data_IF_459010677602
#
_entry.id   IF_459010677602
#
_cell.length_a   1.000
_cell.length_b   1.000
_cell.length_c   1.000
_cell.angle_alpha   90.00
_cell.angle_beta   90.00
_cell.angle_gamma   90.00
#
_symmetry.space_group_name_H-M   'P 1'
#
loop_
_entity.id
_entity.type
_entity.pdbx_description
1 polymer ?
#
# COMPACT_ATOMS: atom_id res chain seq x y z
N UNK A 1 -6.20 24.68 -0.04
CA UNK A 1 -4.58 25.03 -0.64
C UNK A 1 -3.94 26.27 -1.16
N UNK A 2 -2.93 26.54 -0.87
CA UNK A 2 -2.39 27.38 -1.38
C UNK A 2 -1.62 26.94 -3.26
N UNK A 3 -2.11 27.36 -3.84
CA UNK A 3 -1.98 27.06 -5.35
C UNK A 3 -0.92 27.56 -5.80
N UNK A 4 -0.51 28.90 -4.93
CA UNK A 4 1.26 28.88 -5.49
C UNK A 4 1.24 29.93 -4.30
N UNK A 5 3.12 30.42 -3.95
CA UNK A 5 4.00 30.71 -3.14
C UNK A 5 4.43 32.38 -3.62
N UNK A 6 4.28 33.01 -2.65
CA UNK A 6 5.13 34.80 -3.47
C UNK A 6 6.31 34.31 -2.52
N UNK A 7 7.52 34.89 -3.47
CA UNK A 7 8.83 35.23 -2.63
C UNK A 7 9.21 36.61 -2.58
N UNK A 8 9.44 37.13 -1.25
CA UNK A 8 10.11 38.43 -0.96
C UNK A 8 12.21 38.86 -1.41
N UNK A 9 12.16 39.70 -1.72
CA UNK A 9 14.00 40.12 -1.50
C UNK A 9 13.82 40.98 0.06
N UNK A 10 15.17 40.83 0.56
CA UNK A 10 15.60 41.85 1.72
C UNK A 10 15.56 42.98 1.38
N UNK A 11 14.90 44.35 1.37
CA UNK A 11 15.37 45.63 0.88
C UNK A 11 16.69 45.72 1.59
N UNK A 12 17.61 46.54 0.44
CA UNK A 12 19.08 46.77 0.66
C UNK A 12 19.08 48.09 1.53
N UNK A 13 18.15 48.95 1.22
CA UNK A 13 18.49 50.10 1.74
C UNK A 13 17.46 50.29 3.57
N UNK A 14 16.70 49.28 3.71
CA UNK A 14 16.05 49.30 5.09
C UNK A 14 17.33 49.01 6.30
N UNK A 15 16.99 49.87 7.67
CA UNK A 15 18.04 49.43 8.31
C UNK A 15 17.89 48.01 9.01
N UNK A 16 18.58 47.84 9.76
CA UNK A 16 19.00 46.57 10.13
C UNK A 16 18.21 45.56 11.70
N UNK A 17 17.87 47.04 12.77
CA UNK A 17 16.96 46.89 13.56
C UNK A 17 15.55 46.81 13.05
N UNK A 18 15.06 47.03 11.22
CA UNK A 18 13.92 47.03 11.07
C UNK A 18 14.01 46.80 9.97
N UNK A 19 14.11 45.43 9.49
CA UNK A 19 14.57 44.52 7.58
C UNK A 19 12.95 45.13 7.35
N UNK A 20 13.33 45.47 5.89
CA UNK A 20 11.80 45.52 4.93
C UNK A 20 11.79 44.25 3.89
N UNK A 21 11.19 43.53 3.26
CA UNK A 21 10.89 42.70 2.65
C UNK A 21 9.92 43.19 1.14
N UNK A 22 10.69 43.19 -0.27
CA UNK A 22 9.76 43.65 -1.23
C UNK A 22 9.51 42.51 -2.17
N UNK A 23 8.46 42.53 -2.73
CA UNK A 23 7.61 41.15 -3.54
C UNK A 23 8.31 41.29 -4.93
N UNK A 24 8.89 39.75 -4.89
CA UNK A 24 9.72 40.02 -6.07
C UNK A 24 9.08 38.31 -7.17
N UNK A 25 8.79 37.55 -6.67
CA UNK A 25 8.38 36.64 -7.85
C UNK A 25 7.46 35.47 -7.20
N UNK A 26 6.62 34.87 -7.54
CA UNK A 26 5.41 33.35 -7.62
C UNK A 26 5.62 32.32 -8.24
N UNK A 27 5.87 30.69 -7.40
CA UNK A 27 6.20 29.97 -8.13
C UNK A 27 5.19 29.32 -7.48
N UNK A 28 4.47 28.22 -8.48
CA UNK A 28 3.40 26.91 -8.30
C UNK A 28 3.41 25.83 -8.94
N UNK A 29 5.30 26.03 -9.06
CA UNK A 29 5.25 24.71 -10.02
C UNK A 29 6.78 24.24 -9.43
N UNK A 30 7.44 22.53 -9.75
CA UNK A 30 8.56 22.43 -9.22
C UNK A 30 8.30 21.89 -7.87
N UNK A 31 7.52 22.14 -7.10
CA UNK A 31 7.59 21.12 -5.21
C UNK A 31 6.77 20.16 -5.87
N UNK A 32 7.35 18.58 -4.73
CA UNK A 32 6.84 17.42 -4.42
C UNK A 32 5.33 18.00 -3.99
N UNK A 33 4.36 16.54 -3.91
CA UNK A 33 3.35 16.99 -3.00
C UNK A 33 3.48 16.95 -1.15
N UNK A 34 5.01 16.50 -1.05
CA UNK A 34 5.32 16.13 0.71
C UNK A 34 5.88 17.52 0.53
N UNK A 35 7.03 18.26 -0.42
CA UNK A 35 7.32 19.32 -0.05
C UNK A 35 5.99 20.81 -0.15
N UNK A 36 5.25 20.68 -0.54
CA UNK A 36 4.10 21.68 -0.52
C UNK A 36 3.34 21.56 0.85
N UNK A 37 3.37 20.51 1.45
CA UNK A 37 2.41 20.33 3.05
C UNK A 37 3.74 21.01 4.01
N UNK A 38 4.99 20.38 3.68
CA UNK A 38 6.32 20.75 4.39
C UNK A 38 5.90 22.25 4.42
N UNK A 39 6.09 23.25 3.49
CA UNK A 39 5.72 24.50 3.52
C UNK A 39 5.30 25.10 4.19
N UNK A 40 3.47 24.46 4.28
CA UNK A 40 2.37 24.86 5.03
C UNK A 40 2.79 24.25 6.54
N UNK A 41 3.15 23.48 6.82
CA UNK A 41 3.09 22.48 8.21
C UNK A 41 4.01 22.66 9.10
N UNK A 42 5.21 22.76 8.56
CA UNK A 42 6.84 23.39 9.58
C UNK A 42 6.35 25.30 9.76
N UNK A 43 5.81 25.75 9.57
CA UNK A 43 5.84 27.14 9.35
C UNK A 43 4.84 27.82 10.24
N UNK A 44 4.33 27.66 11.42
CA UNK A 44 2.95 28.08 11.82
C UNK A 44 3.56 29.46 12.06
N UNK A 45 2.77 30.05 11.49
CA UNK A 45 2.62 31.82 11.86
C UNK A 45 2.11 32.47 10.49
N UNK A 46 1.29 31.44 9.05
CA UNK A 46 0.80 32.03 8.66
C UNK A 46 -0.70 33.15 8.90
N UNK A 47 -0.92 34.55 8.22
CA UNK A 47 -2.05 35.80 8.73
C UNK A 47 -2.70 35.83 7.52
N UNK A 48 -3.74 36.02 7.23
CA UNK A 48 -4.29 36.30 6.72
C UNK A 48 -4.06 37.90 6.28
N UNK A 49 -3.76 38.46 4.87
CA UNK A 49 -3.14 39.60 4.29
C UNK A 49 -4.46 40.46 4.58
N UNK A 50 -4.82 41.35 5.08
CA UNK A 50 -5.98 42.07 5.19
C UNK A 50 -4.68 43.80 4.85
N UNK A 51 -5.73 44.29 3.31
CA UNK A 51 -5.50 45.62 2.58
C UNK A 51 -5.96 46.85 3.62
N UNK A 52 -6.20 46.74 4.92
CA UNK A 52 -6.54 47.83 5.28
C UNK A 52 -5.45 48.16 6.49
N UNK A 53 -4.90 46.90 7.02
CA UNK A 53 -3.59 46.62 8.33
C UNK A 53 -2.26 46.04 7.43
N UNK A 54 -1.95 46.96 6.94
CA UNK A 54 -0.57 46.63 5.81
C UNK A 54 0.55 46.42 6.67
N UNK A 55 1.40 45.38 7.21
CA UNK A 55 2.43 45.55 7.52
C UNK A 55 3.51 46.28 7.48
N UNK A 56 3.93 47.28 8.09
CA UNK A 56 5.22 48.16 7.65
C UNK A 56 7.05 47.03 7.53
N UNK A 57 6.91 46.27 7.66
CA UNK A 57 8.03 45.40 7.17
C UNK A 57 8.20 45.17 5.76
N UNK A 58 6.87 44.72 5.23
CA UNK A 58 6.27 44.17 3.85
C UNK A 58 6.03 45.35 2.79
N UNK A 59 6.72 45.17 1.38
CA UNK A 59 6.44 46.19 0.36
C UNK A 59 5.62 45.31 -0.66
N UNK A 60 4.63 45.41 -0.98
CA UNK A 60 3.94 44.65 -2.26
C UNK A 60 3.76 45.68 -3.53
N UNK A 61 3.57 44.85 -5.03
CA UNK A 61 3.41 45.58 -6.01
C UNK A 61 1.63 45.38 -6.13
N UNK A 62 1.36 45.09 -7.00
CA UNK A 62 -0.15 45.03 -8.00
C UNK A 62 -0.95 43.23 -7.22
N UNK A 63 0.50 42.16 -7.45
CA UNK A 63 0.05 41.27 -6.57
C UNK A 63 -0.10 41.02 -5.35
N UNK A 64 -1.06 40.87 -4.98
CA UNK A 64 -1.46 40.96 -3.34
C UNK A 64 -1.44 39.31 -3.21
N UNK A 65 -0.84 38.78 -2.19
CA UNK A 65 -1.04 37.58 -1.41
C UNK A 65 -2.72 37.43 -0.70
N UNK A 66 -3.08 36.24 -0.27
CA UNK A 66 -4.07 35.35 0.07
C UNK A 66 -3.57 35.62 1.59
N UNK A 67 -2.58 35.66 1.92
CA UNK A 67 -2.07 34.72 3.45
C UNK A 67 -0.60 35.55 3.39
N UNK A 68 0.22 35.97 4.30
CA UNK A 68 1.18 36.36 4.90
C UNK A 68 1.93 35.97 5.74
N UNK A 69 3.23 35.55 5.77
CA UNK A 69 4.09 35.15 7.03
C UNK A 69 5.19 36.04 7.28
N UNK A 70 5.61 36.12 8.69
CA UNK A 70 6.40 37.07 9.12
C UNK A 70 8.05 36.34 8.73
N UNK A 71 8.51 37.69 8.96
CA UNK A 71 10.34 36.77 7.71
C UNK A 71 10.89 35.74 8.78
N UNK A 72 10.49 36.39 10.58
CA UNK A 72 11.34 35.35 11.14
C UNK A 72 10.80 33.96 11.01
N UNK A 73 9.65 33.82 10.61
CA UNK A 73 8.99 32.56 10.97
C UNK A 73 8.91 32.20 9.39
N UNK A 74 9.38 32.74 8.57
CA UNK A 74 9.77 32.72 7.13
C UNK A 74 10.63 31.40 7.02
N UNK A 75 11.03 30.98 5.59
CA UNK A 75 11.87 30.37 4.86
C UNK A 75 12.34 30.76 3.73
N UNK A 76 13.88 30.09 3.72
CA UNK A 76 14.01 30.83 2.24
C UNK A 76 14.03 29.35 1.37
N UNK A 77 14.06 29.88 0.42
CA UNK A 77 13.59 28.95 -0.93
C UNK A 77 14.96 29.09 -2.28
N UNK A 78 15.19 28.09 -2.67
CA UNK A 78 15.89 27.65 -4.00
C UNK A 78 14.77 28.04 -5.00
N UNK A 79 14.92 28.67 -5.83
CA UNK A 79 14.07 28.73 -7.16
C UNK A 79 14.79 28.79 -8.27
N UNK A 80 14.59 28.06 -9.82
CA UNK A 80 15.34 28.09 -10.49
C UNK A 80 13.97 28.79 -11.63
N UNK A 81 15.15 29.52 -12.49
CA UNK A 81 14.28 30.11 -13.63
C UNK A 81 15.34 30.19 -14.78
N UNK A 82 14.27 30.86 -15.99
CA UNK A 82 14.69 31.44 -17.26
C UNK A 82 15.53 32.50 -17.22
N UNK A 83 14.86 33.71 -16.88
CA UNK A 83 15.38 34.75 -16.65
C UNK A 83 15.13 35.85 -15.75
N UNK A 84 15.46 36.59 -15.27
CA UNK A 84 15.24 37.88 -14.55
C UNK A 84 14.35 39.20 -15.57
N UNK A 85 13.41 39.32 -15.22
CA UNK A 85 12.83 39.66 -16.35
C UNK A 85 11.89 41.30 -15.47
N UNK A 86 11.88 42.50 -16.05
CA UNK A 86 11.30 43.67 -15.94
C UNK A 86 9.90 43.46 -15.93
N UNK A 87 9.28 43.83 -14.68
CA UNK A 87 7.67 43.86 -14.53
C UNK A 87 7.08 44.96 -13.65
N UNK A 88 5.26 45.15 -13.81
CA UNK A 88 5.01 46.17 -12.95
C UNK A 88 4.40 45.35 -11.86
N UNK A 89 4.46 43.90 -11.88
CA UNK A 89 3.47 42.97 -10.93
C UNK A 89 4.25 43.05 -9.45
N UNK A 90 5.28 42.90 -9.15
CA UNK A 90 5.69 42.38 -7.71
C UNK A 90 6.44 44.34 -7.54
N UNK A 91 6.31 44.73 -6.26
CA UNK A 91 7.09 45.73 -5.63
C UNK A 91 8.92 45.98 -6.24
N UNK A 92 9.37 44.96 -6.17
CA UNK A 92 10.84 44.92 -6.95
C UNK A 92 10.60 45.22 -8.31
N UNK A 93 9.86 45.76 -9.03
CA UNK A 93 9.67 46.10 -10.71
C UNK A 93 10.12 44.89 -11.47
N UNK A 94 10.88 43.59 -10.77
CA UNK A 94 11.17 42.65 -11.56
C UNK A 94 10.30 41.85 -11.31
N UNK A 95 10.59 40.19 -12.22
CA UNK A 95 10.20 39.00 -11.66
C UNK A 95 10.84 37.70 -12.58
N UNK A 96 10.64 36.91 -12.08
CA UNK A 96 11.31 35.75 -12.71
C UNK A 96 10.52 34.92 -14.02
N UNK A 97 10.90 34.52 -14.97
CA UNK A 97 10.63 33.89 -16.25
C UNK A 97 10.28 32.49 -16.08
N UNK A 98 9.60 31.63 -15.97
CA UNK A 98 9.59 29.79 -15.70
C UNK A 98 10.20 29.58 -14.20
N UNK A 99 9.56 30.71 -13.26
CA UNK A 99 10.04 29.75 -11.89
C UNK A 99 9.27 28.97 -11.54
N UNK A 100 10.28 27.79 -11.05
CA UNK A 100 10.30 26.02 -10.03
C UNK A 100 10.93 26.14 -9.11
N UNK A 101 10.18 25.79 -7.90
CA UNK A 101 10.98 25.53 -6.77
C UNK A 101 12.11 24.51 -6.62
N UNK A 102 12.79 24.45 -5.74
CA UNK A 102 14.33 23.48 -6.35
C UNK A 102 14.29 23.06 -4.87
N UNK A 103 14.12 23.72 -3.99
CA UNK A 103 14.39 23.14 -2.85
C UNK A 103 14.16 24.10 -1.54
N UNK A 104 14.25 24.44 -0.45
CA UNK A 104 14.60 24.42 0.71
C UNK A 104 15.89 24.96 0.98
N UNK A 105 16.13 25.99 1.54
CA UNK A 105 17.77 26.54 1.85
C UNK A 105 17.96 26.30 3.31
N UNK A 106 17.88 25.12 4.04
CA UNK A 106 18.85 25.20 5.54
C UNK A 106 19.75 25.78 6.03
N UNK A 107 20.48 26.04 4.89
CA UNK A 107 21.80 26.70 5.91
C UNK A 107 21.67 27.98 4.97
N UNK A 108 20.46 28.56 5.23
CA UNK A 108 20.25 30.10 5.24
C UNK A 108 19.12 30.61 6.04
N UNK A 109 18.96 31.58 7.10
CA UNK A 109 17.62 32.26 7.76
C UNK A 109 16.82 33.92 6.63
N UNK A 110 16.42 34.27 6.70
CA UNK A 110 15.75 35.50 6.70
C UNK A 110 16.59 36.54 6.91
N UNK A 111 17.62 36.54 8.06
CA UNK A 111 18.97 37.77 7.47
C UNK A 111 19.78 37.43 6.10
N UNK A 112 20.28 36.03 6.02
CA UNK A 112 21.04 35.73 4.88
C UNK A 112 20.58 35.59 3.52
N UNK A 113 19.06 36.26 3.54
CA UNK A 113 18.30 35.49 2.54
C UNK A 113 18.91 36.63 1.32
N UNK A 114 18.55 36.60 0.12
CA UNK A 114 19.23 37.22 -1.15
C UNK A 114 18.16 38.63 -0.88
N UNK A 115 19.36 39.62 -0.97
CA UNK A 115 18.85 41.24 -0.77
C UNK A 115 18.61 41.94 -2.49
N UNK A 116 18.07 42.72 -2.73
CA UNK A 116 17.78 43.20 -3.85
C UNK A 116 19.27 43.94 -4.63
N UNK A 117 20.13 44.34 -4.16
CA UNK A 117 21.49 44.36 -5.16
C UNK A 117 22.07 43.38 -5.24
N UNK A 118 21.95 42.35 -4.60
CA UNK A 118 22.52 40.93 -5.14
C UNK A 118 21.61 40.18 -6.35
N UNK A 119 20.67 40.71 -6.06
CA UNK A 119 19.56 40.01 -7.01
C UNK A 119 19.91 41.16 -8.42
N UNK A 120 19.59 42.16 -8.22
CA UNK A 120 20.46 43.06 -9.19
C UNK A 120 21.48 42.72 -9.90
N UNK A 121 22.50 42.45 -9.46
CA UNK A 121 24.17 42.35 -9.82
C UNK A 121 23.81 40.96 -10.50
N UNK A 122 23.01 39.56 -9.64
CA UNK A 122 22.77 38.81 -10.86
C UNK A 122 22.15 39.12 -11.97
N UNK A 123 21.40 39.97 -12.40
CA UNK A 123 20.56 40.44 -13.52
C UNK A 123 21.58 40.97 -14.18
N UNK A 124 22.61 41.75 -13.74
CA UNK A 124 23.40 42.67 -14.59
C UNK A 124 24.47 41.94 -15.55
N UNK A 125 24.90 40.87 -14.48
CA UNK A 125 26.61 39.77 -14.55
C UNK A 125 25.92 39.00 -15.78
N UNK A 126 24.71 38.57 -16.16
CA UNK A 126 23.93 37.79 -17.05
C UNK A 126 23.43 38.42 -18.22
N UNK A 127 23.13 39.58 -18.26
CA UNK A 127 21.92 40.60 -18.71
C UNK A 127 20.82 40.05 -18.42
N UNK A 128 20.24 39.60 -17.60
CA UNK A 128 18.67 39.07 -17.28
C UNK A 128 18.92 37.41 -17.41
N UNK A 129 19.69 36.79 -18.40
CA UNK A 129 19.36 35.53 -18.13
C UNK A 129 20.48 34.76 -17.12
N UNK A 130 19.39 33.49 -16.79
CA UNK A 130 19.96 33.28 -15.36
C UNK A 130 21.12 31.65 -15.68
N UNK A 131 21.48 31.25 -17.08
CA UNK A 131 22.20 30.86 -17.66
C UNK A 131 23.65 30.80 -17.97
N UNK A 132 24.51 31.31 -17.31
CA UNK A 132 25.62 31.66 -17.75
C UNK A 132 26.70 30.29 -17.96
N UNK A 133 26.43 30.12 -19.01
CA UNK A 133 28.15 29.46 -19.38
C UNK A 133 28.17 29.81 -20.82
N UNK A 134 29.24 31.20 -20.65
CA UNK A 134 30.07 31.42 -22.00
C UNK A 134 30.51 29.90 -22.15
N UNK A 135 30.64 29.28 -23.23
CA UNK A 135 31.33 28.42 -23.82
C UNK A 135 32.55 28.58 -24.13
N UNK A 136 33.75 28.79 -23.24
CA UNK A 136 35.49 28.85 -22.97
C UNK A 136 35.88 27.77 -24.91
N UNK A 137 36.76 28.17 -25.05
CA UNK A 137 37.87 27.64 -26.03
C UNK A 137 37.96 26.23 -25.59
N UNK A 138 38.51 26.38 -24.48
CA UNK A 138 38.78 25.03 -23.54
C UNK A 138 37.37 23.45 -23.79
N UNK A 139 36.25 24.06 -23.91
CA UNK A 139 35.22 23.25 -23.93
C UNK A 139 35.59 22.33 -25.13
N UNK A 140 36.50 22.42 -26.23
CA UNK A 140 36.52 21.70 -27.30
C UNK A 140 37.60 20.78 -27.84
N UNK A 141 38.56 20.40 -26.14
CA UNK A 141 39.62 19.94 -26.36
C UNK A 141 39.35 18.85 -25.42
N UNK A 142 38.23 18.15 -24.59
CA UNK A 142 38.09 16.95 -23.90
C UNK A 142 37.09 15.93 -24.79
N UNK A 143 37.68 14.68 -24.99
CA UNK A 143 36.84 13.59 -25.82
C UNK A 143 35.90 12.66 -24.37
N UNK A 144 34.76 12.95 -24.38
CA UNK A 144 34.00 11.57 -23.79
C UNK A 144 32.42 11.74 -23.85
N UNK A 145 32.34 10.90 -25.50
CA UNK A 145 31.16 10.36 -25.39
C UNK A 145 30.00 11.23 -25.71
N UNK A 146 29.40 12.04 -26.79
CA UNK A 146 28.18 12.82 -27.52
C UNK A 146 27.77 11.29 -28.16
N UNK A 147 26.59 10.32 -28.08
CA UNK A 147 26.27 9.22 -28.71
C UNK A 147 25.05 10.64 -29.47
N UNK A 148 25.60 10.85 -30.57
CA UNK A 148 24.46 11.22 -31.71
C UNK A 148 23.43 10.69 -32.08
N UNK A 149 22.59 11.23 -31.93
CA UNK A 149 20.93 10.86 -32.75
C UNK A 149 20.93 11.68 -34.11
N UNK A 150 20.86 10.81 -34.92
CA UNK A 150 20.85 11.48 -36.39
C UNK A 150 19.65 12.40 -36.41
N UNK A 151 19.70 13.42 -37.32
CA UNK A 151 18.87 14.45 -37.39
C UNK A 151 17.98 13.80 -39.02
N UNK A 152 16.58 13.93 -38.95
CA UNK A 152 15.88 13.29 -40.03
C UNK A 152 15.08 14.72 -40.56
N UNK A 153 15.57 15.34 -41.76
CA UNK A 153 15.35 16.19 -42.54
C UNK A 153 13.62 16.87 -42.14
N UNK A 154 13.70 17.77 -42.71
CA UNK A 154 12.74 18.65 -42.25
C UNK A 154 11.38 18.61 -43.58
N UNK A 155 10.27 18.15 -43.20
CA UNK A 155 8.93 18.31 -44.29
C UNK A 155 8.32 19.58 -43.88
N UNK A 156 7.77 20.45 -45.03
CA UNK A 156 6.83 21.72 -45.32
C UNK A 156 5.99 21.63 -44.34
N UNK A 157 5.71 22.94 -43.35
CA UNK A 157 4.93 23.45 -42.10
C UNK A 157 3.64 23.47 -43.26
N UNK A 158 2.66 22.88 -43.20
CA UNK A 158 1.09 23.41 -43.49
C UNK A 158 0.77 23.99 -42.41
N UNK A 159 0.05 24.91 -42.77
CA UNK A 159 -0.45 26.56 -42.34
C UNK A 159 -1.71 25.82 -41.79
N UNK A 160 -2.16 25.41 -40.89
CA UNK A 160 -3.55 25.45 -40.31
C UNK A 160 -3.66 26.62 -39.83
N UNK A 161 -4.74 27.06 -40.88
CA UNK A 161 -6.17 27.91 -40.26
C UNK A 161 -6.67 27.77 -38.87
N UNK A 162 -6.52 28.28 -37.74
CA UNK A 162 -7.45 28.04 -36.72
C UNK A 162 -9.25 28.79 -37.05
N UNK A 163 -9.76 27.15 -37.24
CA UNK A 163 -11.30 27.75 -36.61
C UNK A 163 -11.19 26.99 -35.53
N UNK A 164 -12.42 28.14 -34.31
CA UNK A 164 -12.38 27.68 -33.25
C UNK A 164 -13.56 26.71 -33.28
N UNK A 165 -13.83 26.14 -31.97
CA UNK A 165 -14.49 24.83 -31.13
C UNK A 165 -14.93 23.29 -31.98
N UNK A 166 -13.58 22.81 -31.86
CA UNK A 166 -14.16 20.95 -31.40
C UNK A 166 -13.34 20.79 -30.54
N UNK A 167 -14.16 20.05 -29.86
CA UNK A 167 -13.64 19.07 -28.26
C UNK A 167 -12.34 18.63 -28.51
N UNK A 168 -11.60 19.12 -27.74
CA UNK A 168 -10.12 18.24 -27.71
C UNK A 168 -10.00 16.61 -27.20
N UNK A 169 -10.53 15.94 -28.01
CA UNK A 169 -10.40 14.59 -27.65
C UNK A 169 -9.02 14.44 -28.12
N UNK A 170 -8.09 13.76 -26.72
CA UNK A 170 -6.56 13.27 -27.04
C UNK A 170 -6.96 12.69 -28.46
N UNK A 171 -5.76 13.00 -29.40
CA UNK A 171 -6.01 12.79 -30.99
C UNK A 171 -5.54 10.66 -30.41
N UNK A 172 -6.13 9.84 -29.95
CA UNK A 172 -6.03 8.21 -30.21
C UNK A 172 -6.50 8.25 -31.95
N UNK A 173 -5.67 7.81 -32.50
CA UNK A 173 -5.96 7.33 -33.87
C UNK A 173 -7.41 6.60 -33.99
N UNK A 174 -7.54 6.08 -35.12
CA UNK A 174 -8.79 4.76 -35.52
C UNK A 174 -8.00 3.89 -34.77
N UNK A 175 -9.19 2.79 -33.97
CA UNK A 175 -8.80 2.38 -32.74
C UNK A 175 -9.99 1.02 -33.40
N UNK A 176 -8.62 -0.26 -33.78
CA UNK A 176 -9.99 -1.62 -33.87
C UNK A 176 -11.07 -2.15 -32.67
N UNK A 177 -12.24 -2.13 -32.48
CA UNK A 177 -13.04 -2.31 -31.92
C UNK A 177 -12.46 -4.31 -31.65
N UNK A 178 -12.48 -4.45 -30.32
CA UNK A 178 -12.48 -5.58 -30.34
C UNK A 178 -13.80 -5.94 -29.52
N UNK A 179 -14.10 -5.36 -28.65
CA UNK A 179 -15.34 -5.68 -28.06
C UNK A 179 -16.58 -4.57 -27.82
N UNK A 180 -17.81 -4.91 -27.20
CA UNK A 180 -18.84 -3.81 -26.80
C UNK A 180 -19.14 -4.01 -25.04
N UNK A 181 -18.14 -4.19 -24.23
CA UNK A 181 -18.54 -4.60 -23.15
C UNK A 181 -18.99 -3.04 -22.49
N UNK A 182 -18.22 -1.90 -22.61
CA UNK A 182 -18.50 -0.33 -22.34
C UNK A 182 -19.41 0.00 -23.01
N UNK A 183 -20.20 -0.25 -23.59
CA UNK A 183 -20.90 0.27 -24.55
C UNK A 183 -21.65 1.17 -23.88
N UNK A 184 -22.19 2.51 -24.41
CA UNK A 184 -22.62 3.47 -23.37
C UNK A 184 -22.06 4.04 -22.10
N UNK A 185 -20.97 3.51 -22.08
CA UNK A 185 -20.40 3.58 -20.81
C UNK A 185 -19.77 5.10 -20.75
N UNK A 186 -19.18 5.98 -20.09
CA UNK A 186 -18.22 6.79 -19.92
C UNK A 186 -17.61 7.22 -18.84
N UNK A 187 -15.62 6.84 -18.99
CA UNK A 187 -15.53 7.30 -17.84
C UNK A 187 -14.04 8.24 -17.86
N UNK A 188 -13.89 9.02 -16.59
CA UNK A 188 -12.37 9.88 -16.10
C UNK A 188 -11.80 9.28 -15.98
N UNK A 189 -10.36 8.95 -16.31
CA UNK A 189 -9.35 8.28 -15.65
C UNK A 189 -8.36 9.52 -15.04
N UNK A 190 -8.55 9.61 -13.98
CA UNK A 190 -7.35 10.39 -12.92
C UNK A 190 -6.05 9.60 -12.41
N UNK A 191 -5.44 8.68 -13.31
CA UNK A 191 -4.36 8.36 -12.72
C UNK A 191 -2.93 8.79 -13.55
N UNK A 192 -2.15 8.05 -13.58
CA UNK A 192 -0.91 8.50 -14.12
C UNK A 192 -0.56 7.29 -15.24
N UNK A 193 -0.67 6.18 -14.21
CA UNK A 193 0.35 4.57 -14.50
C UNK A 193 -0.16 3.88 -13.34
N UNK A 194 -1.10 2.79 -13.76
CA UNK A 194 -1.45 1.47 -13.34
C UNK A 194 -0.82 0.18 -13.52
N UNK A 195 0.12 -0.37 -12.90
CA UNK A 195 1.07 -1.64 -13.31
C UNK A 195 1.69 -1.04 -14.29
N UNK A 196 1.68 -1.63 -15.82
CA UNK A 196 2.34 -1.63 -16.90
C UNK A 196 1.54 -0.55 -17.59
N UNK A 197 0.33 -0.12 -17.34
CA UNK A 197 -0.70 0.97 -18.12
C UNK A 197 -0.88 2.37 -17.96
N UNK A 198 -0.27 2.65 -18.69
CA UNK A 198 -0.53 4.41 -18.97
C UNK A 198 -1.72 4.98 -18.75
N UNK A 199 -2.36 6.69 -18.29
CA UNK A 199 -3.48 6.41 -18.40
C UNK A 199 -3.94 6.21 -20.27
N UNK A 200 -3.19 6.84 -21.13
CA UNK A 200 -3.44 6.97 -22.34
C UNK A 200 -3.78 5.28 -22.85
N UNK A 201 -3.16 4.55 -22.26
CA UNK A 201 -3.65 3.00 -22.23
C UNK A 201 -5.21 2.77 -21.54
N UNK A 202 -5.50 2.87 -21.26
CA UNK A 202 -6.96 3.05 -20.56
C UNK A 202 -7.45 3.95 -21.30
N UNK A 203 -7.52 4.90 -21.71
CA UNK A 203 -7.88 5.74 -22.70
C UNK A 203 -8.07 5.38 -23.96
N UNK A 204 -7.03 4.02 -24.10
CA UNK A 204 -6.89 3.22 -25.83
C UNK A 204 -8.31 1.60 -25.07
N UNK A 205 -8.09 1.54 -24.01
CA UNK A 205 -8.48 0.04 -23.89
C UNK A 205 -10.06 0.09 -23.36
N UNK A 206 -10.23 1.50 -22.93
CA UNK A 206 -11.71 1.70 -22.80
C UNK A 206 -12.58 1.59 -24.27
N UNK A 207 -12.06 2.69 -25.56
CA UNK A 207 -12.54 2.82 -26.49
C UNK A 207 -11.83 1.15 -27.57
N UNK A 208 -11.15 0.37 -27.53
CA UNK A 208 -11.19 -0.63 -28.08
C UNK A 208 -12.23 -1.48 -27.51
N UNK A 209 -13.00 -1.08 -26.32
CA UNK A 209 -14.37 -2.19 -25.94
C UNK A 209 -15.54 -1.60 -25.84
N UNK A 210 -15.72 -0.24 -26.53
CA UNK A 210 -16.88 0.29 -26.91
C UNK A 210 -17.35 1.39 -26.08
N UNK A 211 -16.43 2.07 -24.98
CA UNK A 211 -16.74 3.20 -23.89
C UNK A 211 -16.47 4.28 -24.28
N UNK A 212 -16.82 5.03 -23.94
CA UNK A 212 -16.03 6.94 -23.81
C UNK A 212 -15.34 6.78 -23.21
N UNK A 213 -14.68 8.19 -23.46
CA UNK A 213 -14.03 8.96 -21.59
C UNK A 213 -14.00 10.56 -22.11
N UNK A 214 -14.02 10.98 -20.92
CA UNK A 214 -14.17 12.45 -20.94
C UNK A 214 -12.82 13.25 -20.01
N UNK A 215 -12.24 14.35 -20.73
CA UNK A 215 -11.40 14.75 -19.78
C UNK A 215 -11.50 15.87 -18.75
N UNK A 216 -13.29 16.37 -18.54
CA UNK A 216 -14.01 16.90 -17.38
C UNK A 216 -14.52 16.39 -16.59
N UNK A 217 -14.35 16.00 -15.19
CA UNK A 217 -15.05 15.34 -14.16
C UNK A 217 -16.70 15.80 -14.37
N UNK A 218 -17.26 17.42 -15.05
CA UNK A 218 -18.08 17.87 -13.97
C UNK A 218 -19.66 18.27 -14.63
N UNK A 219 -19.91 17.49 -15.57
CA UNK A 219 -20.91 17.51 -16.56
C UNK A 219 -22.08 17.02 -17.19
N UNK A 220 -21.61 15.34 -16.25
CA UNK A 220 -22.85 14.46 -16.63
C UNK A 220 -22.85 13.55 -15.16
N UNK A 221 -24.02 13.41 -14.64
CA UNK A 221 -24.00 12.31 -13.56
C UNK A 221 -23.70 10.86 -13.72
N UNK A 222 -23.31 10.09 -15.29
CA UNK A 222 -22.95 9.26 -15.35
C UNK A 222 -21.69 9.02 -15.93
N UNK A 223 -20.75 9.34 -15.14
CA UNK A 223 -19.45 9.37 -15.50
C UNK A 223 -18.80 7.99 -14.44
N UNK A 224 -18.11 7.16 -14.74
CA UNK A 224 -17.58 6.47 -13.90
C UNK A 224 -16.10 6.90 -13.41
N UNK A 225 -15.78 7.56 -12.58
CA UNK A 225 -14.21 7.73 -12.09
C UNK A 225 -13.61 6.29 -11.85
N UNK A 226 -12.71 6.69 -12.47
CA UNK A 226 -11.01 6.04 -11.66
C UNK A 226 -10.41 6.45 -11.72
N UNK A 227 -9.88 6.03 -10.16
CA UNK A 227 -8.45 6.08 -9.66
C UNK A 227 -7.86 4.78 -9.08
N UNK A 228 -6.85 4.62 -9.00
CA UNK A 228 -5.70 3.70 -8.36
C UNK A 228 -5.83 4.12 -6.16
N UNK A 229 -5.85 5.59 -6.00
CA UNK A 229 -6.11 5.57 -4.34
C UNK A 229 -6.32 6.88 -4.21
N UNK A 230 -6.35 7.41 -3.05
CA UNK A 230 -6.61 8.73 -2.78
C UNK A 230 -5.38 9.81 -2.61
N UNK A 231 -4.25 9.26 -3.22
CA UNK A 231 -2.65 10.16 -3.08
C UNK A 231 -3.62 11.62 -3.75
N UNK A 232 -4.08 11.29 -5.19
CA UNK A 232 -4.36 12.77 -6.12
C UNK A 232 -5.16 13.20 -5.38
N UNK A 233 -5.08 14.51 -5.16
CA UNK A 233 -5.96 16.01 -4.62
C UNK A 233 -7.26 15.93 -5.21
N UNK A 234 -7.13 15.97 -6.66
CA UNK A 234 -8.26 15.82 -7.37
C UNK A 234 -9.59 14.94 -6.43
N UNK A 235 -8.89 13.53 -6.40
CA UNK A 235 -9.56 12.40 -6.01
C UNK A 235 -9.83 12.70 -4.54
N UNK A 236 -8.74 13.14 -3.71
CA UNK A 236 -9.01 13.46 -2.26
C UNK A 236 -10.29 14.38 -2.01
N UNK A 237 -10.33 15.77 -3.45
CA UNK A 237 -11.52 16.36 -3.32
C UNK A 237 -12.96 15.75 -3.29
N UNK A 238 -12.64 14.80 -4.41
CA UNK A 238 -13.94 14.31 -5.24
C UNK A 238 -14.23 13.45 -3.40
N UNK A 239 -13.52 12.63 -3.30
CA UNK A 239 -13.85 11.97 -2.31
C UNK A 239 -14.42 12.97 -0.75
N UNK A 240 -14.22 14.14 -0.21
CA UNK A 240 -14.55 14.38 0.60
C UNK A 240 -15.76 15.38 -0.17
N UNK A 241 -16.50 15.49 -1.21
CA UNK A 241 -17.75 15.75 -1.47
C UNK A 241 -18.77 14.52 -1.07
N UNK A 242 -18.32 13.66 -1.48
CA UNK A 242 -19.09 12.41 -0.96
C UNK A 242 -20.07 12.15 -2.26
N UNK A 243 -20.02 12.91 -3.02
CA UNK A 243 -21.31 13.14 -4.40
C UNK A 243 -21.16 11.46 -5.36
N UNK A 244 -20.09 11.04 -5.51
CA UNK A 244 -19.80 10.15 -6.76
C UNK A 244 -18.83 8.74 -5.82
N UNK A 245 -19.25 7.87 -6.73
CA UNK A 245 -18.46 6.60 -6.21
C UNK A 245 -16.94 6.97 -7.48
N UNK A 246 -15.97 6.11 -6.44
CA UNK A 246 -14.42 6.34 -6.87
C UNK A 246 -13.99 4.52 -7.81
N UNK A 247 -13.82 3.97 -9.03
CA UNK A 247 -13.78 2.94 -9.09
C UNK A 247 -11.74 2.93 -9.50
N UNK A 248 -11.60 1.48 -8.97
CA UNK A 248 -10.11 0.80 -8.98
C UNK A 248 -10.10 0.49 -10.57
N UNK A 249 -9.17 0.71 -11.14
CA UNK A 249 -8.24 0.55 -12.33
C UNK A 249 -8.52 -0.97 -12.76
N UNK A 250 -8.14 -1.76 -11.38
CA UNK A 250 -8.15 -3.68 -11.85
C UNK A 250 -9.78 -3.85 -12.27
N UNK A 251 -10.67 -3.09 -11.95
CA UNK A 251 -12.21 -3.53 -12.47
C UNK A 251 -12.14 -3.81 -13.95
N UNK A 252 -11.49 -2.59 -14.71
CA UNK A 252 -10.63 -2.16 -16.02
C UNK A 252 -10.41 -3.38 -16.57
N UNK A 253 -9.68 -3.51 -15.62
CA UNK A 253 -8.67 -4.52 -16.76
C UNK A 253 -9.64 -6.15 -16.97
N UNK A 254 -9.90 -6.29 -15.45
CA UNK A 254 -10.67 -7.67 -15.28
C UNK A 254 -11.74 -8.19 -15.80
N UNK A 255 -12.58 -6.53 -16.60
CA UNK A 255 -13.90 -6.94 -17.48
C UNK A 255 -12.98 -6.91 -18.63
N UNK A 256 -12.19 -6.66 -19.17
CA UNK A 256 -11.43 -6.59 -19.97
C UNK A 256 -11.04 -8.47 -20.70
N UNK A 257 -9.78 -8.87 -19.61
CA UNK A 257 -9.67 -10.21 -19.15
C UNK A 257 -10.63 -11.02 -19.31
N UNK A 258 -11.95 -10.78 -18.70
CA UNK A 258 -13.20 -12.22 -18.53
C UNK A 258 -13.80 -11.64 -20.16
N UNK A 259 -13.72 -10.57 -20.88
CA UNK A 259 -14.85 -10.31 -21.65
C UNK A 259 -15.80 -9.91 -21.65
N UNK A 260 -16.78 -9.66 -20.17
CA UNK A 260 -17.77 -9.46 -19.79
C UNK A 260 -17.74 -8.21 -18.45
N UNK A 261 -18.84 -7.40 -18.70
CA UNK A 261 -19.13 -5.99 -18.01
C UNK A 261 -18.85 -7.11 -16.24
N UNK A 262 -18.37 -6.95 -15.75
CA UNK A 262 -18.24 -7.89 -13.94
C UNK A 262 -19.23 -6.59 -12.95
N UNK A 263 -19.79 -6.89 -12.21
CA UNK A 263 -20.72 -6.33 -11.33
C UNK A 263 -19.83 -5.42 -10.37
N UNK A 264 -19.74 -4.36 -9.75
CA UNK A 264 -19.03 -3.39 -9.07
C UNK A 264 -19.04 -4.37 -7.40
N UNK A 265 -18.13 -4.32 -7.04
CA UNK A 265 -18.01 -4.83 -5.26
C UNK A 265 -17.22 -4.41 -4.63
N UNK A 266 -17.01 -3.92 -3.93
CA UNK A 266 -16.44 -3.23 -2.65
C UNK A 266 -14.65 -3.70 -2.86
N UNK A 267 -13.94 -4.55 -3.67
CA UNK A 267 -12.82 -4.70 -3.98
C UNK A 267 -12.26 -3.80 -5.10
N UNK A 268 -13.63 -2.86 -6.05
CA UNK A 268 -13.02 -2.65 -7.28
C UNK A 268 -13.61 -0.81 -6.87
N UNK A 269 -13.39 -0.58 -5.22
CA UNK A 269 -14.15 0.79 -4.86
C UNK A 269 -12.77 1.66 -3.78
N UNK A 270 -12.34 2.35 -4.41
CA UNK A 270 -11.34 3.31 -3.75
C UNK A 270 -12.52 3.88 -2.82
N UNK A 271 -14.08 4.51 -3.35
CA UNK A 271 -14.51 5.40 -2.53
C UNK A 271 -15.84 4.79 -3.16
N UNK A 272 -16.74 4.96 -2.11
CA UNK A 272 -18.33 4.62 -2.37
C UNK A 272 -18.91 5.59 -1.62
N UNK A 273 -20.06 5.80 -2.10
CA UNK A 273 -21.20 6.92 -1.94
C UNK A 273 -22.11 6.28 -1.04
N UNK A 274 -23.09 7.21 0.24
CA UNK A 274 -23.56 5.82 0.53
C UNK A 274 -25.26 5.16 0.45
N UNK A 275 -25.44 6.14 -1.00
CA UNK A 275 -26.41 5.02 -1.71
C UNK A 275 -26.09 3.81 -2.10
N UNK A 276 -24.65 3.66 -2.61
CA UNK A 276 -23.74 2.66 -3.58
C UNK A 276 -23.68 1.54 -2.07
N UNK A 277 -23.13 2.43 -0.99
CA UNK A 277 -22.97 1.60 0.12
C UNK A 277 -24.28 0.64 0.70
N UNK A 278 -25.34 1.18 0.51
CA UNK A 278 -26.25 0.31 1.07
C UNK A 278 -26.87 -0.36 0.29
N UNK A 279 -26.74 -0.33 -1.36
CA UNK A 279 -26.68 -1.08 -2.01
C UNK A 279 -26.22 -2.76 -1.98
N UNK A 280 -24.46 -2.15 -1.57
CA UNK A 280 -24.14 -3.12 -1.46
C UNK A 280 -24.21 -3.93 -0.14
N UNK A 281 -24.81 -3.23 0.84
CA UNK A 281 -25.36 -4.05 2.28
C UNK A 281 -26.55 -4.75 1.94
N UNK A 282 -27.16 -4.60 0.71
CA UNK A 282 -28.50 -5.39 0.42
C UNK A 282 -27.79 -6.63 -0.50
N UNK A 283 -26.75 -7.09 -1.12
CA UNK A 283 -26.43 -8.18 -1.66
C UNK A 283 -25.26 -8.88 -1.24
N UNK A 284 -24.67 -8.14 -0.28
CA UNK A 284 -23.46 -8.93 0.17
C UNK A 284 -23.63 -8.75 1.29
N UNK A 285 -21.90 -9.86 2.44
CA UNK A 285 -22.26 -9.81 3.89
C UNK A 285 -21.61 -8.68 4.41
N UNK A 286 -21.09 -8.42 5.47
CA UNK A 286 -20.81 -7.39 6.28
C UNK A 286 -18.94 -7.62 6.01
N UNK A 287 -18.30 -8.55 5.45
CA UNK A 287 -17.14 -8.90 4.49
C UNK A 287 -16.89 -8.79 3.31
N UNK A 288 -17.89 -8.50 2.64
CA UNK A 288 -18.14 -8.12 1.46
C UNK A 288 -18.38 -9.22 -0.07
N UNK A 289 -18.78 -10.43 1.13
CA UNK A 289 -19.14 -11.41 0.31
C UNK A 289 -20.12 -11.65 -0.43
N UNK A 290 -20.77 -12.35 -1.51
CA UNK A 290 -21.93 -11.98 -2.15
C UNK A 290 -22.75 -13.16 -2.13
N UNK A 291 -24.28 -12.59 -1.46
CA UNK A 291 -25.19 -13.40 -1.63
C UNK A 291 -25.76 -14.79 -2.92
N UNK A 292 -24.91 -14.09 -3.75
CA UNK A 292 -26.08 -14.84 -5.13
C UNK A 292 -24.35 -14.88 -6.09
N UNK A 293 -23.09 -14.63 -6.00
CA UNK A 293 -22.33 -14.77 -7.01
C UNK A 293 -21.65 -15.97 -6.32
N UNK A 294 -21.23 -16.95 -6.88
CA UNK A 294 -20.41 -17.88 -6.72
C UNK A 294 -18.50 -17.28 -6.32
N UNK A 295 -18.07 -17.93 -5.15
CA UNK A 295 -16.58 -16.89 -4.91
C UNK A 295 -15.65 -18.30 -5.17
N UNK A 296 -14.82 -17.52 -5.62
CA UNK A 296 -13.80 -17.79 -6.15
C UNK A 296 -12.32 -18.03 -4.87
N UNK A 297 -11.27 -19.20 -5.08
CA UNK A 297 -10.36 -18.64 -4.34
C UNK A 297 -9.84 -17.55 -4.24
N UNK A 298 -9.69 -16.40 -4.90
CA UNK A 298 -8.86 -15.07 -4.47
C UNK A 298 -9.86 -14.37 -4.09
N UNK A 299 -11.44 -14.39 -4.39
CA UNK A 299 -12.16 -13.47 -3.66
C UNK A 299 -12.34 -13.88 -2.15
N UNK A 300 -12.30 -15.45 -2.23
CA UNK A 300 -12.05 -16.01 -0.68
C UNK A 300 -11.14 -15.25 0.37
N UNK A 301 -9.82 -15.28 -0.10
CA UNK A 301 -8.69 -14.67 0.09
C UNK A 301 -8.82 -13.20 0.68
N UNK A 302 -9.44 -12.33 -0.10
CA UNK A 302 -9.63 -11.36 0.11
C UNK A 302 -10.57 -10.78 0.92
N UNK A 303 -11.47 -11.55 0.94
CA UNK A 303 -12.91 -11.39 2.40
C UNK A 303 -11.84 -12.08 3.76
N UNK A 304 -10.96 -12.80 3.68
CA UNK A 304 -10.50 -13.18 5.11
C UNK A 304 -9.50 -12.41 5.41
N UNK A 305 -8.65 -11.43 4.59
CA UNK A 305 -8.01 -10.12 4.83
C UNK A 305 -8.56 -9.00 5.16
N UNK A 306 -10.16 -9.21 5.39
CA UNK A 306 -10.87 -7.82 5.37
C UNK A 306 -11.17 -8.23 6.86
N UNK A 307 -11.09 -9.64 7.59
CA UNK A 307 -11.75 -10.02 8.94
C UNK A 307 -10.67 -9.46 10.07
N UNK A 308 -11.20 -8.67 11.03
CA UNK A 308 -9.99 -8.78 11.94
C UNK A 308 -9.75 -9.52 12.87
N UNK A 309 -8.36 -10.06 12.91
CA UNK A 309 -8.06 -11.23 13.64
C UNK A 309 -7.65 -10.24 15.35
N UNK A 310 -8.52 -10.19 16.59
CA UNK A 310 -8.15 -10.36 17.12
C UNK A 310 -6.86 -11.10 18.14
N UNK A 311 -5.95 -10.97 17.76
CA UNK A 311 -4.88 -12.32 18.54
C UNK A 311 -4.99 -12.88 20.28
N UNK A 312 -5.67 -11.82 21.02
CA UNK A 312 -6.14 -12.21 22.40
C UNK A 312 -7.73 -13.54 22.04
N UNK A 313 -8.47 -13.22 21.32
CA UNK A 313 -9.43 -13.72 21.16
C UNK A 313 -9.23 -15.04 20.89
N UNK A 314 -8.18 -15.37 19.78
CA UNK A 314 -8.04 -16.38 19.41
C UNK A 314 -7.52 -17.19 20.31
N UNK A 315 -6.28 -16.69 21.29
CA UNK A 315 -5.61 -17.94 21.79
C UNK A 315 -7.11 -18.33 23.23
N UNK A 316 -7.47 -17.32 23.68
CA UNK A 316 -8.68 -17.42 25.18
C UNK A 316 -10.05 -18.01 24.38
N UNK A 317 -10.34 -18.49 23.21
CA UNK A 317 -11.03 -19.62 22.98
C UNK A 317 -10.79 -20.92 21.99
N UNK A 318 -9.90 -21.15 23.18
CA UNK A 318 -9.49 -22.57 22.53
C UNK A 318 -10.37 -23.52 22.13
N UNK A 319 -11.12 -23.83 23.59
CA UNK A 319 -12.14 -24.86 23.53
C UNK A 319 -13.68 -24.78 22.51
N UNK A 320 -13.74 -23.55 22.21
CA UNK A 320 -14.93 -22.83 21.19
C UNK A 320 -14.46 -23.32 19.68
N UNK A 321 -13.20 -23.10 19.56
CA UNK A 321 -12.38 -24.06 18.29
C UNK A 321 -12.19 -25.15 17.78
N UNK A 322 -12.36 -25.84 19.33
CA UNK A 322 -12.60 -27.25 18.83
C UNK A 322 -13.53 -27.85 18.51
N UNK A 323 -14.68 -27.04 19.46
CA UNK A 323 -15.99 -27.62 18.93
C UNK A 323 -16.19 -27.45 17.57
N UNK A 324 -16.34 -26.15 16.97
CA UNK A 324 -16.50 -25.55 16.07
C UNK A 324 -16.31 -26.81 14.80
N UNK A 325 -14.58 -26.77 15.01
CA UNK A 325 -13.87 -27.90 14.14
C UNK A 325 -14.88 -29.39 14.11
N UNK A 326 -15.61 -29.37 15.17
CA UNK A 326 -16.01 -30.85 15.36
C UNK A 326 -17.37 -30.80 14.73
N UNK A 327 -17.85 -29.67 14.73
CA UNK A 327 -18.69 -29.40 13.98
C UNK A 327 -18.82 -29.30 12.59
N UNK A 328 -17.76 -28.80 12.23
CA UNK A 328 -17.54 -28.91 10.85
C UNK A 328 -17.21 -30.31 10.32
N UNK A 329 -16.29 -30.76 11.02
CA UNK A 329 -16.09 -32.26 10.79
C UNK A 329 -17.11 -32.65 10.26
N UNK A 330 -17.97 -33.37 11.21
CA UNK A 330 -19.38 -34.02 11.59
C UNK A 330 -20.30 -33.57 10.27
N UNK A 331 -20.11 -32.28 9.71
CA UNK A 331 -21.21 -31.85 8.80
C UNK A 331 -20.85 -31.50 7.14
N UNK A 332 -19.61 -31.71 7.33
CA UNK A 332 -18.96 -31.76 5.89
C UNK A 332 -17.93 -32.57 5.46
N UNK A 333 -17.24 -33.36 6.53
CA UNK A 333 -16.30 -34.25 6.21
C UNK A 333 -16.38 -35.52 6.84
N UNK A 334 -17.05 -36.02 7.27
CA UNK A 334 -17.81 -37.20 7.97
C UNK A 334 -17.13 -38.32 7.39
N UNK A 335 -17.05 -38.53 6.40
CA UNK A 335 -16.63 -39.43 5.70
C UNK A 335 -14.90 -39.54 5.04
N UNK A 336 -14.23 -38.19 5.16
CA UNK A 336 -12.96 -37.90 4.81
C UNK A 336 -12.09 -37.71 6.16
N UNK A 337 -12.58 -37.00 7.03
CA UNK A 337 -11.94 -36.13 8.20
C UNK A 337 -11.36 -34.88 7.36
N UNK A 338 -10.89 -34.00 8.38
CA UNK A 338 -10.92 -32.93 7.87
C UNK A 338 -8.96 -33.27 7.87
N UNK A 339 -9.02 -32.08 6.26
CA UNK A 339 -6.98 -32.29 5.48
C UNK A 339 -6.43 -32.27 6.84
N UNK A 340 -5.07 -32.98 6.84
CA UNK A 340 -3.93 -32.92 7.56
C UNK A 340 -4.37 -33.14 9.15
N UNK A 341 -5.50 -33.04 9.79
CA UNK A 341 -5.86 -33.56 11.23
C UNK A 341 -6.03 -34.91 11.62
N UNK A 342 -5.13 -35.81 10.84
CA UNK A 342 -4.98 -37.18 11.35
C UNK A 342 -5.53 -37.53 12.72
N UNK A 343 -4.35 -37.04 13.49
CA UNK A 343 -4.80 -37.50 14.91
C UNK A 343 -5.75 -36.41 15.88
N UNK A 344 -6.72 -35.85 15.03
CA UNK A 344 -7.48 -34.71 15.84
C UNK A 344 -8.29 -35.47 17.26
N UNK A 345 -9.08 -36.66 17.31
CA UNK A 345 -9.70 -36.92 18.19
C UNK A 345 -8.97 -37.68 19.12
N UNK A 346 -7.56 -37.77 18.93
CA UNK A 346 -6.19 -38.61 20.01
C UNK A 346 -5.87 -37.15 20.78
N UNK A 347 -6.16 -37.67 22.12
CA UNK A 347 -6.00 -37.23 23.25
C UNK A 347 -4.54 -38.00 23.58
N UNK A 348 -3.75 -37.85 23.59
CA UNK A 348 -1.93 -38.15 24.27
C UNK A 348 -0.97 -37.85 25.05
N UNK A 349 -0.90 -39.06 25.97
CA UNK A 349 0.43 -38.65 26.15
C UNK A 349 1.90 -38.93 26.05
N UNK A 350 2.88 -38.72 26.14
CA UNK A 350 3.78 -39.01 25.70
C UNK A 350 5.07 -39.22 26.93
N UNK A 351 5.49 -40.51 26.61
CA UNK A 351 5.88 -40.84 28.15
C UNK A 351 7.65 -40.92 28.04
N UNK A 352 8.06 -39.31 28.18
CA UNK A 352 9.34 -39.08 28.01
C UNK A 352 10.10 -39.62 29.21
N UNK A 353 11.70 -40.00 28.70
CA UNK A 353 12.28 -40.59 29.49
C UNK A 353 12.68 -39.69 30.75
N UNK A 354 13.06 -40.52 32.47
CA UNK A 354 13.16 -39.38 33.39
C UNK A 354 14.17 -38.79 33.32
N UNK A 355 14.64 -37.48 33.88
CA UNK A 355 15.70 -36.99 33.38
C UNK A 355 17.26 -37.47 34.55
N UNK A 356 18.05 -37.68 33.92
CA UNK A 356 19.19 -38.23 34.76
C UNK A 356 20.21 -37.88 35.03
N UNK A 357 20.71 -37.24 36.45
CA UNK A 357 21.70 -36.59 36.51
C UNK A 357 23.25 -37.09 36.61
N UNK A 358 23.33 -38.19 35.86
CA UNK A 358 24.96 -38.45 35.56
C UNK A 358 24.89 -38.98 34.26
N UNK A 359 25.76 -38.55 33.17
CA UNK A 359 26.08 -38.19 32.74
C UNK A 359 27.01 -39.83 32.26
N UNK A 360 26.21 -40.98 31.53
CA UNK A 360 26.67 -42.14 31.44
C UNK A 360 25.89 -42.80 29.72
N UNK A 361 26.25 -43.62 29.39
CA UNK A 361 25.42 -44.51 28.06
C UNK A 361 24.24 -44.04 28.61
N UNK A 362 23.45 -44.76 29.84
CA UNK A 362 22.08 -44.50 29.79
C UNK A 362 21.42 -42.91 29.30
N UNK A 363 21.89 -41.98 30.11
CA UNK A 363 21.91 -40.30 29.72
C UNK A 363 21.84 -40.38 28.28
N UNK A 364 22.44 -40.94 27.77
CA UNK A 364 22.81 -40.58 26.10
C UNK A 364 21.61 -41.52 25.36
N UNK A 365 21.04 -42.41 25.73
CA UNK A 365 20.28 -42.94 25.43
C UNK A 365 19.03 -42.49 25.38
N UNK A 366 18.67 -42.12 26.97
CA UNK A 366 17.74 -40.97 27.05
C UNK A 366 17.31 -40.09 26.73
N UNK A 367 18.43 -39.05 26.36
CA UNK A 367 18.48 -37.86 25.87
C UNK A 367 18.04 -38.14 24.41
N UNK A 368 18.86 -39.50 23.50
CA UNK A 368 18.08 -39.68 22.31
C UNK A 368 17.00 -40.20 21.76
N UNK A 369 16.31 -40.79 22.74
CA UNK A 369 14.72 -40.92 23.19
C UNK A 369 14.05 -40.17 23.00
N UNK A 370 14.33 -38.83 24.40
CA UNK A 370 13.60 -37.67 24.53
C UNK A 370 13.62 -36.55 23.16
N UNK A 371 14.65 -36.42 21.95
CA UNK A 371 14.76 -35.94 21.23
C UNK A 371 13.80 -36.81 19.70
N UNK A 372 13.92 -37.72 20.00
CA UNK A 372 12.55 -38.58 18.94
C UNK A 372 11.01 -38.16 19.32
N UNK A 373 11.19 -38.37 20.71
CA UNK A 373 9.47 -38.10 21.30
C UNK A 373 9.32 -36.74 20.94
N UNK A 374 10.52 -35.72 21.00
CA UNK A 374 9.94 -34.41 20.77
C UNK A 374 9.72 -34.30 19.14
N UNK A 375 10.07 -34.79 18.48
CA UNK A 375 9.89 -35.06 16.90
C UNK A 375 8.31 -35.44 16.45
N UNK A 376 8.03 -36.52 17.66
CA UNK A 376 6.87 -37.02 17.82
C UNK A 376 5.65 -35.99 18.22
N UNK A 377 5.86 -35.65 19.24
CA UNK A 377 4.91 -34.61 19.99
C UNK A 377 4.73 -33.63 18.31
N UNK A 378 5.78 -32.84 17.82
CA UNK A 378 5.57 -31.87 16.66
C UNK A 378 4.74 -32.61 16.07
N UNK A 379 4.62 -33.72 15.43
CA UNK A 379 4.00 -34.45 14.53
C UNK A 379 2.45 -34.31 14.73
N UNK A 380 2.43 -34.61 15.89
CA UNK A 380 1.17 -35.09 16.61
C UNK A 380 0.46 -33.43 16.76
N UNK A 381 1.07 -32.43 17.09
CA UNK A 381 0.27 -31.27 17.19
C UNK A 381 -0.02 -30.89 15.63
N UNK A 382 1.23 -30.97 14.96
CA UNK A 382 0.74 -30.69 13.49
C UNK A 382 -0.27 -30.95 12.57
N UNK A 383 -0.89 -32.68 13.38
CA UNK A 383 -1.78 -33.25 12.96
C UNK A 383 -3.19 -32.88 13.94
N UNK A 384 -3.25 -32.28 14.62
CA UNK A 384 -3.36 -32.10 15.68
C UNK A 384 -4.52 -32.73 16.88
N UNK A 385 -3.28 -33.51 16.88
CA UNK A 385 -3.54 -34.28 18.64
C UNK A 385 -3.56 -33.23 19.78
N UNK A 386 -4.42 -33.23 20.17
CA UNK A 386 -4.21 -32.82 22.19
C UNK A 386 -3.26 -33.88 22.44
N UNK A 387 -2.38 -33.07 22.92
CA UNK A 387 -0.82 -33.63 23.95
C UNK A 387 -1.02 -33.20 25.32
N UNK A 388 -1.26 -34.21 26.56
CA UNK A 388 -1.26 -33.94 27.77
C UNK A 388 -0.14 -33.88 28.32
N UNK A 389 0.33 -33.58 29.33
CA UNK A 389 1.16 -33.58 30.29
C UNK A 389 1.19 -34.77 31.63
N UNK A 390 -0.22 -34.79 32.04
CA UNK A 390 -0.25 -36.03 32.93
C UNK A 390 -0.93 -37.14 32.72
N UNK A 391 -0.52 -38.41 32.63
CA UNK A 391 -1.14 -39.87 32.13
C UNK A 391 -2.28 -40.13 33.52
N UNK A 392 -2.36 -39.18 34.42
CA UNK A 392 -3.62 -39.49 35.31
C UNK A 392 -4.99 -39.06 34.52
N UNK A 393 -5.03 -38.07 33.73
CA UNK A 393 -6.37 -37.99 32.77
C UNK A 393 -6.77 -38.93 32.13
N UNK A 394 -8.36 -38.92 32.64
CA UNK A 394 -9.13 -40.24 32.47
C UNK A 394 -9.49 -40.05 30.31
N UNK A 395 -9.88 -38.83 30.35
CA UNK A 395 -9.69 -38.64 29.06
C UNK A 395 -8.55 -39.13 27.89
N UNK A 396 -7.52 -39.22 28.08
CA UNK A 396 -6.22 -40.27 27.44
C UNK A 396 -6.88 -41.02 26.45
N UNK A 397 -6.74 -40.80 25.26
CA UNK A 397 -6.85 -42.11 24.60
C UNK A 397 -5.33 -42.88 23.93
N UNK A 398 -4.41 -42.70 24.20
CA UNK A 398 -3.05 -43.08 23.47
C UNK A 398 -2.08 -42.78 24.38
N UNK A 399 -0.78 -43.69 24.69
CA UNK A 399 -0.48 -43.45 25.70
C UNK A 399 1.52 -43.92 24.78
N UNK A 400 2.17 -43.13 24.20
CA UNK A 400 3.36 -43.24 23.56
C UNK A 400 4.63 -43.55 23.95
N UNK A 401 5.18 -44.30 23.74
CA UNK A 401 6.57 -44.55 24.68
C UNK A 401 7.64 -44.60 23.13
N UNK A 402 9.14 -44.40 23.36
CA UNK A 402 9.97 -44.42 22.51
C UNK A 402 10.09 -45.75 22.26
N UNK A 403 10.75 -46.26 20.84
CA UNK A 403 11.16 -47.61 20.90
C UNK A 403 11.90 -48.73 21.59
N UNK A 404 12.92 -47.12 22.05
CA UNK A 404 14.16 -48.21 23.13
C UNK A 404 14.02 -47.87 24.17
N UNK A 405 12.76 -47.24 24.76
CA UNK A 405 12.57 -46.55 25.98
C UNK A 405 10.90 -47.27 26.60
N UNK A 406 10.89 -48.62 26.89
CA UNK A 406 9.71 -48.49 27.48
C UNK A 406 9.16 -49.15 29.21
N UNK A 407 10.51 -48.39 29.90
CA UNK A 407 10.80 -49.03 30.85
C UNK A 407 9.94 -48.57 31.94
N UNK A 408 8.81 -47.75 31.92
CA UNK A 408 7.51 -46.91 32.16
C UNK A 408 6.17 -47.79 31.47
N UNK A 409 6.31 -48.97 30.72
CA UNK A 409 5.22 -48.94 30.01
C UNK A 409 4.38 -50.16 31.06
N UNK A 410 4.66 -50.95 31.89
CA UNK A 410 4.33 -51.44 32.75
C UNK A 410 3.82 -50.89 33.85
N UNK A 411 3.89 -50.05 34.50
CA UNK A 411 3.65 -49.32 35.79
C UNK A 411 2.85 -48.28 35.35
N UNK A 412 2.27 -47.38 34.31
CA UNK A 412 2.00 -46.53 33.31
C UNK A 412 0.21 -47.82 33.11
N UNK A 413 0.73 -48.78 32.35
CA UNK A 413 -0.61 -49.59 32.20
C UNK A 413 -1.38 -50.10 33.26
N UNK A 414 -0.30 -50.98 34.16
CA UNK A 414 -1.06 -50.78 35.96
C UNK A 414 -2.01 -49.91 36.60
N UNK A 415 -1.04 -48.70 36.19
CA UNK A 415 -2.44 -47.40 36.61
C UNK A 415 -3.27 -47.40 36.27
N UNK A 416 -3.87 -47.84 34.83
CA UNK A 416 -5.05 -47.40 33.94
C UNK A 416 -5.74 -48.60 33.88
N UNK A 417 -5.32 -49.91 34.41
CA UNK A 417 -6.13 -51.30 34.44
C UNK A 417 -7.16 -50.66 35.06
N UNK A 418 -7.21 -50.00 36.18
CA UNK A 418 -8.84 -49.84 36.97
C UNK A 418 -9.45 -48.42 36.06
N UNK A 419 -9.48 -48.52 35.04
CA UNK A 419 -10.10 -47.67 34.34
C UNK A 419 -11.37 -48.25 33.41
N UNK A 420 -12.59 -47.37 33.40
CA UNK A 420 -13.74 -48.29 32.30
C UNK A 420 -13.38 -47.96 31.30
N UNK A 421 -12.14 -47.54 30.70
CA UNK A 421 -11.84 -46.94 29.25
C UNK A 421 -10.36 -47.24 29.51
N UNK A 422 -9.75 -48.25 28.79
CA UNK A 422 -7.87 -47.75 28.88
C UNK A 422 -7.62 -47.51 27.44
N UNK A 423 -6.59 -46.28 27.02
CA UNK A 423 -5.93 -46.19 26.80
C UNK A 423 -4.96 -46.97 25.80
N UNK A 424 -5.04 -47.05 24.40
CA UNK A 424 -4.42 -47.29 23.08
C UNK A 424 -2.84 -47.44 24.27
N UNK A 425 -1.89 -48.38 23.96
CA UNK A 425 -0.30 -47.96 24.26
C UNK A 425 0.36 -48.36 22.72
N UNK A 426 1.26 -47.26 22.59
CA UNK A 426 1.69 -47.54 21.15
C UNK A 426 3.23 -47.02 21.42
N UNK A 427 3.74 -47.41 19.85
CA UNK A 427 5.77 -47.79 20.36
C UNK A 427 5.59 -46.04 19.45
N UNK A 428 6.56 -45.22 19.03
CA UNK A 428 6.38 -43.74 18.14
C UNK A 428 6.36 -44.03 16.65
N UNK A 429 6.77 -45.13 16.65
CA UNK A 429 6.81 -45.86 15.14
C UNK A 429 4.71 -45.72 14.49
N UNK A 430 4.12 -45.73 15.53
CA UNK A 430 2.48 -45.97 15.11
C UNK A 430 2.25 -44.27 14.45
N UNK A 431 3.13 -43.47 14.73
CA UNK A 431 2.85 -41.96 14.42
C UNK A 431 3.21 -41.85 13.44
N UNK A 432 4.52 -41.96 13.25
CA UNK A 432 5.47 -42.12 11.81
C UNK A 432 4.52 -43.07 10.54
N UNK A 433 4.27 -43.99 10.92
CA UNK A 433 3.72 -45.25 9.97
C UNK A 433 2.27 -44.82 9.54
N UNK A 434 1.50 -44.03 10.74
CA UNK A 434 0.26 -43.77 9.88
C UNK A 434 0.28 -42.47 9.73
N UNK A 435 1.61 -41.22 9.90
CA UNK A 435 1.92 -40.30 9.06
C UNK A 435 2.12 -40.20 7.35
N UNK A 436 2.80 -41.18 7.12
CA UNK A 436 3.61 -41.60 6.16
C UNK A 436 1.96 -42.50 5.02
N UNK A 437 1.45 -43.31 5.43
CA UNK A 437 0.11 -44.00 4.67
C UNK A 437 -1.23 -42.66 4.39
N UNK A 438 -1.02 -41.81 5.80
CA UNK A 438 -1.85 -40.46 5.53
C UNK A 438 -2.97 -41.03 6.17
N UNK A 439 -3.28 -42.00 6.85
CA UNK A 439 -4.14 -42.59 7.30
C UNK A 439 -3.89 -43.52 9.11
N UNK A 440 -4.78 -43.37 9.95
CA UNK A 440 -4.78 -43.78 11.17
C UNK A 440 -4.57 -45.45 11.08
N UNK A 441 -3.39 -46.02 11.33
CA UNK A 441 -2.92 -47.26 11.64
C UNK A 441 -3.75 -47.61 12.60
N UNK A 442 -4.04 -48.94 12.44
CA UNK A 442 -4.62 -50.08 13.54
C UNK A 442 -3.63 -49.97 14.62
N UNK A 443 -3.91 -50.07 16.36
CA UNK A 443 -2.76 -49.77 17.36
C UNK A 443 -2.06 -51.49 17.40
N UNK A 444 -2.93 -52.34 17.36
CA UNK A 444 -2.31 -53.42 17.92
C UNK A 444 -0.41 -54.26 17.47
N UNK A 445 -0.63 -53.61 16.60
CA UNK A 445 0.88 -53.85 15.48
C UNK A 445 1.86 -53.24 16.48
N UNK A 446 1.35 -52.11 16.55
CA UNK A 446 2.51 -50.75 17.65
C UNK A 446 2.62 -51.26 19.07
N UNK A 447 1.69 -52.09 19.56
CA UNK A 447 1.68 -52.32 21.17
C UNK A 447 3.06 -52.67 21.46
N UNK A 448 3.79 -51.84 22.76
CA UNK A 448 5.40 -52.34 23.27
C UNK A 448 5.49 -53.49 23.71
N UNK A 449 6.60 -54.20 23.60
CA UNK A 449 6.68 -55.51 23.50
C UNK A 449 7.73 -55.54 24.42
N UNK A 450 7.87 -55.83 25.66
CA UNK A 450 9.10 -55.82 26.63
C UNK A 450 9.25 -57.77 26.41
N UNK A 451 10.43 -57.99 25.85
CA UNK A 451 11.31 -59.25 26.06
C UNK A 451 11.25 -59.49 27.88
N UNK A 452 10.84 -60.56 27.93
CA UNK A 452 10.98 -61.05 29.19
C UNK A 452 12.37 -61.54 29.24
#
# INVERSE_FOLDING_TARGET
MFGSFMCGLRDSTSSDDNPKFISFCRFGTGQTMKEAEDIKNNYEGWQRYDPNNHPDWLELGKDKPHMIIHPENSLVVQVKAAEIVAGNQFASNYTLRFPRFEKIREDKDWESAMNYEEMMNLRRQASGRLQSRKVTEDDLVTPARAVKRKGKTAAPRRVKKYTMLETFTSNIGPVEEKSMIFKDMKFHIMLTKYKEYTKSDFERMIKEHGGSYSQHPGSDSEIHLIAEDASNFRVKNLISQGVRDIIHPRWITECIDALKLIPLSPKYMVFITESTKQEFLTRMDEWGDSYTDEVTIEDLQETFDLMPLDEETIFSNYPKRQKLADEIEERYFADTGLPNCLFRRCVVYIDYPPPLENINKLWALYEGCRDRLKLIELTLRYHDAQIVSDFSLSKITHVIFDEKDLSRFNEIKEFHEKRKISPYYVRSSWVTDSENCGVLLEENEYIPKISK
#
